data_IF_676992998326
#
_entry.id   IF_676992998326
#
_cell.length_a   1.000
_cell.length_b   1.000
_cell.length_c   1.000
_cell.angle_alpha   90.00
_cell.angle_beta   90.00
_cell.angle_gamma   90.00
#
_symmetry.space_group_name_H-M   'P 1'
#
loop_
_entity.id
_entity.type
_entity.pdbx_description
1 polymer ?
#
# COMPACT_ATOMS: atom_id res chain seq x y z
N UNK A 1 -0.07 -8.94 2.20
CA UNK A 1 1.34 -8.25 2.54
C UNK A 1 2.28 -9.29 2.08
N UNK A 2 3.48 -8.22 1.26
CA UNK A 2 4.16 -9.31 0.66
C UNK A 2 5.74 -9.26 1.58
N UNK A 3 5.87 -10.48 2.09
CA UNK A 3 7.45 -9.67 3.25
C UNK A 3 8.71 -9.30 2.29
N UNK A 4 8.48 -10.08 1.23
CA UNK A 4 9.93 -9.99 0.31
C UNK A 4 8.51 -9.23 -1.02
N UNK A 5 8.61 -8.51 -2.11
CA UNK A 5 10.04 -7.09 -1.59
C UNK A 5 9.27 -6.13 -0.72
N UNK A 6 8.98 -6.48 0.34
CA UNK A 6 8.27 -5.89 1.47
C UNK A 6 7.20 -4.55 0.42
N UNK A 7 5.87 -5.15 0.62
CA UNK A 7 4.84 -4.61 -0.42
C UNK A 7 3.54 -4.92 1.03
N UNK A 8 2.78 -3.57 1.06
CA UNK A 8 1.58 -3.80 1.87
C UNK A 8 0.84 -2.62 1.04
N UNK A 9 -0.62 -3.98 1.37
CA UNK A 9 -1.71 -3.22 0.44
C UNK A 9 -2.68 -2.73 1.80
N UNK A 10 -3.28 -1.65 1.51
CA UNK A 10 -4.56 -0.88 2.61
C UNK A 10 -5.57 -0.99 1.96
N UNK A 11 -6.71 -1.39 2.33
CA UNK A 11 -8.20 -0.86 1.73
C UNK A 11 -8.76 0.31 2.99
N UNK A 12 -8.80 1.63 1.97
CA UNK A 12 -9.76 2.35 3.04
C UNK A 12 -10.78 2.31 2.99
N UNK A 13 -11.85 1.97 3.86
CA UNK A 13 -13.48 2.30 4.11
C UNK A 13 -13.88 3.79 4.38
N UNK A 14 -12.82 4.90 4.83
CA UNK A 14 -13.46 6.10 4.89
C UNK A 14 -14.08 5.75 6.03
N UNK A 15 -12.75 6.05 7.80
CA UNK A 15 -13.95 6.35 8.56
C UNK A 15 -13.39 6.95 9.42
N UNK A 16 -13.73 8.24 9.58
CA UNK A 16 -13.52 9.47 11.02
C UNK A 16 -12.12 9.79 10.64
N UNK A 17 -11.79 11.24 11.54
CA UNK A 17 -10.72 12.38 11.36
C UNK A 17 -9.88 11.72 12.01
N UNK A 18 -9.87 11.38 12.90
CA UNK A 18 -8.97 10.60 14.19
C UNK A 18 -8.53 9.31 13.55
N UNK A 19 -8.19 8.66 12.88
CA UNK A 19 -7.82 7.44 12.38
C UNK A 19 -6.69 8.37 11.18
N UNK A 20 -7.02 9.39 10.65
CA UNK A 20 -5.82 10.33 9.47
C UNK A 20 -4.56 10.35 10.51
N UNK A 21 -4.54 10.47 11.62
CA UNK A 21 -3.29 10.94 12.50
C UNK A 21 -2.94 9.80 12.64
N UNK A 22 -3.55 8.72 13.16
CA UNK A 22 -2.81 7.08 13.58
C UNK A 22 -2.48 6.56 12.13
N UNK A 23 -3.31 6.28 11.25
CA UNK A 23 -2.89 6.03 9.80
C UNK A 23 -1.41 6.52 9.29
N UNK A 24 -1.17 7.99 9.32
CA UNK A 24 -0.03 8.30 9.10
C UNK A 24 0.98 8.14 9.79
N UNK A 25 0.95 7.84 11.07
CA UNK A 25 2.13 7.27 11.96
C UNK A 25 2.30 6.02 11.45
N UNK A 26 1.46 4.97 11.20
CA UNK A 26 1.40 3.52 11.09
C UNK A 26 1.79 3.15 9.41
N UNK A 27 1.62 4.64 8.58
CA UNK A 27 2.13 4.45 7.47
C UNK A 27 4.25 4.79 7.34
N UNK A 28 4.21 5.60 8.09
CA UNK A 28 5.62 6.35 8.31
C UNK A 28 6.91 5.25 8.86
N UNK A 29 5.95 4.36 10.04
CA UNK A 29 6.88 3.42 10.45
C UNK A 29 6.85 1.82 9.86
N UNK A 30 5.86 2.01 8.73
CA UNK A 30 6.07 0.73 7.99
C UNK A 30 7.41 0.93 7.36
N UNK A 31 7.19 2.25 6.59
CA UNK A 31 7.77 3.00 5.71
C UNK A 31 9.62 2.84 5.98
N UNK A 32 9.81 3.16 7.37
CA UNK A 32 11.09 2.93 8.21
C UNK A 32 11.33 1.76 7.92
N UNK A 33 10.74 0.60 8.14
CA UNK A 33 11.00 -0.61 8.01
C UNK A 33 11.24 -1.40 6.70
N UNK A 34 11.30 -0.48 5.82
CA UNK A 34 11.47 -0.44 3.79
C UNK A 34 9.86 -0.97 3.36
N UNK A 35 9.04 -1.13 3.97
CA UNK A 35 8.00 -1.06 3.20
C UNK A 35 7.48 -0.17 2.54
N UNK A 36 6.99 -0.74 1.21
CA UNK A 36 5.93 0.19 0.32
C UNK A 36 4.51 -0.15 0.93
N UNK A 37 3.76 1.23 0.90
CA UNK A 37 2.47 1.11 1.43
C UNK A 37 1.88 1.37 0.07
N UNK A 38 0.87 0.89 -0.35
CA UNK A 38 -0.32 1.28 -1.65
C UNK A 38 -1.52 1.34 -0.10
N UNK A 39 -2.13 2.25 -0.76
CA UNK A 39 -3.89 2.69 -0.14
C UNK A 39 -4.75 2.77 -1.19
N UNK A 40 -5.79 2.06 -1.34
CA UNK A 40 -6.72 2.37 -2.25
C UNK A 40 -8.19 2.53 -1.66
N UNK A 41 -9.02 3.38 -1.86
CA UNK A 41 -10.36 3.43 -1.50
C UNK A 41 -10.80 2.19 -1.81
N UNK A 42 -11.95 2.07 -0.70
CA UNK A 42 -13.20 0.91 -1.00
C UNK A 42 -14.11 0.64 -2.52
N UNK A 43 -14.20 2.33 -2.84
CA UNK A 43 -15.16 2.43 -4.72
C UNK A 43 -13.79 1.87 -5.26
N UNK A 44 -12.36 2.16 -5.04
CA UNK A 44 -11.76 1.89 -6.27
C UNK A 44 -11.42 0.56 -6.38
N UNK A 45 -11.03 -0.10 -5.41
CA UNK A 45 -11.33 -1.56 -5.16
C UNK A 45 -12.23 -2.39 -5.65
N UNK A 46 -13.47 -2.02 -5.40
CA UNK A 46 -14.89 -2.78 -5.82
C UNK A 46 -15.19 -1.93 -7.71
N UNK A 47 -14.56 -1.15 -7.90
CA UNK A 47 -15.54 -0.50 -8.94
C UNK A 47 -14.42 -0.47 -10.39
N UNK A 48 -12.83 -0.32 -9.73
CA UNK A 48 -11.52 -0.34 -10.30
C UNK A 48 -10.86 -1.33 -10.19
N UNK A 49 -11.02 -2.69 -10.03
CA UNK A 49 -10.54 -3.32 -9.54
C UNK A 49 -9.22 -3.78 -10.82
N UNK A 50 -9.38 -3.67 -12.04
CA UNK A 50 -8.18 -4.23 -13.14
C UNK A 50 -6.83 -3.00 -12.54
N UNK A 51 -7.23 -1.40 -12.47
CA UNK A 51 -6.53 -0.22 -12.49
C UNK A 51 -5.68 -0.83 -10.79
N UNK A 52 -6.54 -1.04 -9.96
CA UNK A 52 -5.69 -1.78 -8.72
C UNK A 52 -4.73 -2.73 -9.35
N UNK A 53 -5.12 -3.59 -9.44
CA UNK A 53 -4.54 -4.86 -9.74
C UNK A 53 -2.85 -4.35 -10.79
N UNK A 54 -3.24 -3.94 -11.65
CA UNK A 54 -2.37 -2.97 -12.30
C UNK A 54 -1.26 -2.45 -11.40
N UNK A 55 -2.34 -1.79 -10.45
CA UNK A 55 -0.87 -0.34 -10.19
C UNK A 55 0.36 -1.62 -9.01
N UNK A 56 -0.73 -2.44 -8.43
CA UNK A 56 -0.28 -3.45 -7.23
C UNK A 56 1.00 -4.25 -8.19
N UNK A 57 0.83 -4.72 -9.06
CA UNK A 57 1.82 -5.11 -10.15
C UNK A 57 2.86 -4.55 -10.92
N UNK A 58 2.65 -3.08 -11.16
CA UNK A 58 3.40 -2.11 -11.18
C UNK A 58 4.43 -2.20 -10.52
N UNK A 59 4.23 -1.65 -9.26
CA UNK A 59 5.05 -1.30 -7.74
C UNK A 59 5.85 -2.59 -7.72
N UNK A 60 5.13 -3.51 -7.64
CA UNK A 60 5.64 -5.11 -7.61
C UNK A 60 6.97 -5.62 -8.23
N UNK A 61 6.80 -5.30 -9.65
CA UNK A 61 7.77 -4.98 -10.53
C UNK A 61 8.72 -4.43 -10.04
N UNK A 62 8.58 -3.29 -9.81
CA UNK A 62 9.70 -1.97 -9.59
C UNK A 62 10.56 -2.83 -7.79
N UNK A 63 9.81 -3.38 -7.53
CA UNK A 63 10.84 -3.72 -6.22
C UNK A 63 11.41 -5.14 -6.57
N UNK A 64 10.87 -5.86 -7.30
CA UNK A 64 11.47 -6.81 -7.30
C UNK A 64 13.16 -6.38 -8.51
N UNK A 65 12.83 -5.18 -9.14
CA UNK A 65 14.08 -5.03 -9.92
C UNK A 65 14.94 -4.03 -9.09
N UNK A 66 14.55 -3.73 -7.72
CA UNK A 66 15.65 -3.30 -6.88
C UNK A 66 16.71 -4.10 -6.15
N UNK A 67 17.58 -4.48 -6.09
CA UNK A 67 18.63 -4.77 -5.25
C UNK A 67 18.35 -4.92 -3.87
N UNK A 68 18.00 -5.74 -3.31
CA UNK A 68 17.61 -6.30 -1.99
C UNK A 68 18.99 -5.23 -0.94
N UNK A 69 18.38 -4.14 -0.35
CA UNK A 69 19.21 -2.99 -0.05
C UNK A 69 19.77 -3.51 1.19
#
# INVERSE_FOLDING_TARGET
MCVTPKLIVEADGGQHAEQAVYDHARTVYLNSLGFTVLRFWNHEILQQTNDVLAEILRVLQELEKQPAR
#
